data_IF_746500434520
#
_entry.id   IF_746500434520
#
_cell.length_a   1.000
_cell.length_b   1.000
_cell.length_c   1.000
_cell.angle_alpha   90.00
_cell.angle_beta   90.00
_cell.angle_gamma   90.00
#
_symmetry.space_group_name_H-M   'P 1'
#
loop_
_entity.id
_entity.type
_entity.pdbx_description
1 polymer ?
#
# COMPACT_ATOMS: atom_id res chain seq x y z
N UNK A 1 26.82 -70.44 -42.70
CA UNK A 1 26.02 -69.99 -42.18
C UNK A 1 25.99 -69.17 -41.22
N UNK A 2 25.34 -67.76 -41.34
CA UNK A 2 25.54 -66.39 -40.47
C UNK A 2 25.31 -65.33 -40.80
N UNK A 3 24.16 -64.85 -41.24
CA UNK A 3 24.36 -63.15 -41.41
C UNK A 3 23.56 -62.76 -40.28
N UNK A 4 24.53 -61.24 -39.59
CA UNK A 4 24.12 -60.63 -38.56
C UNK A 4 23.15 -59.40 -39.11
N UNK A 5 21.91 -59.38 -39.07
CA UNK A 5 20.74 -58.17 -39.44
C UNK A 5 21.07 -57.51 -38.02
N UNK A 6 21.73 -55.96 -38.41
CA UNK A 6 21.58 -54.73 -37.52
C UNK A 6 20.05 -54.47 -37.61
N UNK A 7 18.89 -54.49 -37.01
CA UNK A 7 17.69 -53.31 -36.83
C UNK A 7 18.22 -52.24 -36.42
N UNK A 8 18.25 -50.73 -37.01
CA UNK A 8 18.28 -49.85 -36.13
C UNK A 8 17.15 -49.01 -35.67
N UNK A 9 17.19 -49.70 -34.30
CA UNK A 9 15.93 -48.92 -34.11
C UNK A 9 15.45 -47.52 -33.65
N UNK A 10 14.49 -46.58 -34.51
CA UNK A 10 14.15 -45.01 -34.16
C UNK A 10 13.59 -44.56 -33.03
N UNK A 11 14.45 -44.36 -32.22
CA UNK A 11 13.61 -43.71 -31.08
C UNK A 11 13.14 -42.73 -31.01
N UNK A 12 11.90 -42.06 -31.56
CA UNK A 12 10.93 -40.97 -31.80
C UNK A 12 10.98 -40.35 -30.32
N UNK A 13 11.93 -39.52 -30.13
CA UNK A 13 11.48 -38.51 -28.82
C UNK A 13 10.54 -37.49 -29.42
N UNK A 14 9.80 -37.66 -28.54
CA UNK A 14 8.12 -36.81 -28.76
C UNK A 14 8.71 -35.76 -27.80
N UNK A 15 9.01 -34.55 -28.57
CA UNK A 15 9.22 -33.22 -27.96
C UNK A 15 7.81 -32.75 -27.69
N UNK A 16 6.97 -33.50 -26.42
CA UNK A 16 6.05 -32.27 -25.75
C UNK A 16 6.46 -31.12 -25.17
N UNK A 17 6.88 -30.14 -26.00
CA UNK A 17 6.68 -28.91 -26.17
C UNK A 17 5.57 -28.48 -25.48
N UNK A 18 5.04 -28.63 -24.22
CA UNK A 18 3.67 -27.56 -23.81
C UNK A 18 4.37 -26.26 -23.46
N UNK A 19 4.46 -25.26 -24.69
CA UNK A 19 3.60 -24.22 -24.49
C UNK A 19 2.45 -23.63 -24.06
N UNK A 20 2.49 -23.37 -22.80
CA UNK A 20 1.22 -23.00 -22.14
C UNK A 20 1.67 -21.65 -22.10
N UNK A 21 1.62 -20.75 -22.91
CA UNK A 21 2.01 -19.21 -22.75
C UNK A 21 1.12 -19.30 -21.48
N UNK A 22 1.16 -19.05 -20.46
CA UNK A 22 1.26 -18.25 -18.91
C UNK A 22 0.67 -16.45 -19.63
N UNK A 23 -0.77 -16.56 -20.14
CA UNK A 23 -1.94 -15.59 -19.64
C UNK A 23 -1.68 -15.54 -18.34
N UNK A 24 -1.36 -14.70 -17.83
CA UNK A 24 -1.65 -14.57 -16.38
C UNK A 24 -2.91 -14.21 -16.08
N UNK A 25 -3.33 -14.94 -14.96
CA UNK A 25 -4.59 -14.30 -14.35
C UNK A 25 -4.76 -12.76 -14.08
N UNK A 26 -6.07 -12.04 -13.96
CA UNK A 26 -5.93 -11.09 -13.89
C UNK A 26 -5.48 -10.72 -11.93
N UNK A 27 -4.89 -9.67 -11.21
CA UNK A 27 -4.64 -9.62 -9.84
C UNK A 27 -5.62 -9.53 -9.41
N UNK A 28 -6.10 -8.45 -9.86
CA UNK A 28 -7.90 -7.64 -9.25
C UNK A 28 -9.08 -8.54 -9.81
N UNK A 29 -9.77 -9.14 -8.87
CA UNK A 29 -10.90 -9.66 -9.28
C UNK A 29 -11.95 -8.84 -8.62
N UNK A 30 -13.12 -8.37 -9.53
CA UNK A 30 -14.08 -7.67 -8.63
C UNK A 30 -14.82 -7.89 -7.63
N UNK A 31 -14.84 -7.11 -6.37
CA UNK A 31 -15.65 -7.33 -5.50
C UNK A 31 -16.39 -6.27 -4.87
N UNK A 32 -17.95 -6.77 -3.73
CA UNK A 32 -18.16 -5.08 -3.81
C UNK A 32 -17.73 -4.60 -2.53
N UNK A 33 -16.82 -3.37 -2.40
CA UNK A 33 -16.24 -2.80 -1.50
C UNK A 33 -17.48 -2.35 -0.27
N UNK A 34 -18.97 -2.09 -0.58
CA UNK A 34 -19.72 -1.34 -0.38
C UNK A 34 -20.10 -2.54 1.06
N UNK A 35 -20.21 -3.47 0.64
CA UNK A 35 -20.39 -4.82 1.46
C UNK A 35 -19.06 -5.36 2.49
N UNK A 36 -17.85 -4.89 1.92
CA UNK A 36 -16.83 -5.34 2.81
C UNK A 36 -16.72 -4.41 4.14
N UNK A 37 -16.69 -2.96 3.45
CA UNK A 37 -16.29 -1.59 4.51
C UNK A 37 -17.62 -1.53 5.43
N UNK A 38 -17.28 -0.61 6.31
CA UNK A 38 -19.11 -0.08 6.97
C UNK A 38 -18.77 1.26 6.19
N UNK A 39 -20.40 1.47 6.44
CA UNK A 39 -20.76 2.53 6.12
C UNK A 39 -19.95 4.17 6.92
N UNK A 40 -19.75 5.41 6.27
CA UNK A 40 -19.13 6.12 7.30
C UNK A 40 -20.11 6.79 8.29
N UNK A 41 -19.60 7.35 9.30
CA UNK A 41 -20.38 7.96 9.98
C UNK A 41 -21.43 8.83 9.90
N UNK A 42 -22.45 8.25 10.06
CA UNK A 42 -23.75 9.43 9.92
C UNK A 42 -23.84 10.46 10.60
N UNK A 43 -24.00 11.72 9.95
CA UNK A 43 -23.70 12.86 10.41
C UNK A 43 -24.95 13.03 11.80
N UNK A 44 -24.09 13.78 12.81
CA UNK A 44 -24.15 13.93 13.80
C UNK A 44 -24.03 12.86 14.98
N UNK A 45 -23.69 11.95 14.40
CA UNK A 45 -23.28 10.55 15.30
C UNK A 45 -22.04 10.80 16.12
N UNK A 46 -21.95 10.13 17.28
CA UNK A 46 -20.38 10.13 18.17
C UNK A 46 -19.19 10.17 17.34
N UNK A 47 -19.58 9.04 16.67
CA UNK A 47 -17.95 9.21 15.39
C UNK A 47 -17.86 9.97 14.65
N UNK A 48 -18.92 10.70 13.88
CA UNK A 48 -18.70 11.81 13.26
C UNK A 48 -18.15 13.25 13.88
N UNK A 49 -18.88 13.16 15.33
CA UNK A 49 -18.63 14.22 16.29
C UNK A 49 -16.60 14.11 16.35
N UNK A 50 -16.30 12.98 16.46
CA UNK A 50 -14.62 12.82 16.95
C UNK A 50 -14.16 12.94 15.93
N UNK A 51 -14.59 12.75 14.32
CA UNK A 51 -14.06 12.97 13.15
C UNK A 51 -13.67 14.71 12.94
N UNK A 52 -14.67 15.31 13.63
CA UNK A 52 -14.99 16.42 13.06
C UNK A 52 -13.59 17.40 14.41
N UNK A 53 -14.04 16.30 15.50
CA UNK A 53 -12.65 17.26 16.79
C UNK A 53 -11.69 16.75 16.62
N UNK A 54 -10.79 15.38 15.67
CA UNK A 54 -9.66 15.23 15.45
C UNK A 54 -9.03 16.19 14.26
N UNK A 55 -10.38 16.21 13.45
CA UNK A 55 -9.44 17.26 12.40
C UNK A 55 -9.06 18.71 13.01
N UNK A 56 -10.17 19.12 13.50
CA UNK A 56 -9.72 20.14 14.01
C UNK A 56 -8.48 20.08 15.34
N UNK A 57 -8.20 19.35 16.50
CA UNK A 57 -7.27 19.25 17.09
C UNK A 57 -5.79 18.85 16.15
N UNK A 58 -5.56 18.38 15.35
CA UNK A 58 -4.78 18.16 14.52
C UNK A 58 -4.43 19.28 13.55
N UNK A 59 -4.85 20.20 13.48
CA UNK A 59 -4.57 21.51 12.90
C UNK A 59 -3.63 22.57 13.73
N UNK A 60 -3.77 21.83 14.89
CA UNK A 60 -2.34 22.42 15.88
C UNK A 60 -0.97 22.09 15.44
N UNK A 61 -0.80 20.88 15.24
CA UNK A 61 0.49 20.48 14.68
C UNK A 61 1.32 20.84 13.36
N UNK A 62 0.61 21.87 12.58
CA UNK A 62 1.25 22.64 11.07
C UNK A 62 2.94 22.95 11.88
N UNK A 63 3.38 23.04 10.94
CA UNK A 63 5.14 23.03 11.01
C UNK A 63 5.64 22.50 11.72
N UNK A 64 5.29 21.38 12.70
CA UNK A 64 5.87 20.79 13.64
C UNK A 64 6.77 19.32 13.05
N UNK A 65 7.54 18.53 13.13
CA UNK A 65 8.32 17.78 12.88
C UNK A 65 6.78 16.43 12.03
N UNK A 66 6.56 16.03 13.15
CA UNK A 66 4.60 15.54 12.28
C UNK A 66 4.23 15.77 11.72
N UNK A 67 4.13 16.83 11.27
CA UNK A 67 3.64 17.62 10.06
C UNK A 67 4.21 17.60 8.74
N UNK A 68 5.59 17.62 9.11
CA UNK A 68 6.40 17.58 7.95
C UNK A 68 6.71 15.92 7.23
N UNK A 69 6.51 15.05 8.30
CA UNK A 69 6.44 13.53 8.07
C UNK A 69 5.26 13.39 7.44
N UNK A 70 3.83 13.78 7.72
CA UNK A 70 2.90 14.08 7.16
C UNK A 70 2.78 14.54 5.58
N UNK A 71 3.52 15.58 5.32
CA UNK A 71 3.23 15.75 4.19
C UNK A 71 4.52 14.98 2.99
N UNK A 72 5.34 14.49 3.53
CA UNK A 72 6.54 13.48 3.11
C UNK A 72 5.50 12.27 2.97
N UNK A 73 4.87 11.76 3.56
CA UNK A 73 3.79 10.58 3.55
C UNK A 73 2.75 10.91 1.84
N UNK A 74 2.61 11.94 1.84
CA UNK A 74 1.83 12.25 0.92
C UNK A 74 2.82 12.69 -0.52
N UNK A 75 4.09 12.50 -0.64
CA UNK A 75 4.60 13.13 -1.40
C UNK A 75 5.85 12.09 -1.85
N UNK A 76 5.70 10.90 -0.94
CA UNK A 76 6.98 9.96 -1.20
C UNK A 76 6.26 8.69 -1.42
N UNK A 77 6.56 8.06 -2.79
CA UNK A 77 6.79 6.41 -2.79
C UNK A 77 6.76 5.57 -2.11
N UNK A 78 6.66 4.63 -2.28
CA UNK A 78 6.66 3.57 -1.18
C UNK A 78 7.81 3.27 -0.52
N UNK A 79 8.82 2.88 -2.06
CA UNK A 79 10.30 2.84 -1.56
C UNK A 79 11.01 3.44 -0.72
N UNK A 80 10.81 4.87 -0.69
CA UNK A 80 11.01 5.86 0.09
C UNK A 80 10.43 6.22 1.36
N UNK A 81 9.15 5.68 1.59
CA UNK A 81 8.35 5.62 2.87
C UNK A 81 8.51 5.15 3.82
N UNK A 82 8.80 3.69 3.16
CA UNK A 82 9.19 2.84 4.24
C UNK A 82 10.83 2.37 4.70
N UNK A 83 11.94 3.54 4.00
CA UNK A 83 12.88 3.38 4.14
C UNK A 83 13.80 3.16 5.80
N UNK A 84 13.06 3.86 6.63
CA UNK A 84 13.75 3.30 7.92
C UNK A 84 13.31 2.27 8.61
N UNK A 85 11.56 2.19 8.29
CA UNK A 85 11.41 0.77 8.72
C UNK A 85 11.98 -0.62 7.90
N UNK A 86 12.16 -0.62 6.85
CA UNK A 86 13.17 -1.52 5.84
C UNK A 86 14.39 -1.68 6.39
N UNK A 87 14.78 -0.51 6.71
CA UNK A 87 16.52 -0.26 7.37
C UNK A 87 17.28 -0.47 6.23
N UNK A 88 16.94 0.05 5.04
CA UNK A 88 18.13 0.36 3.92
C UNK A 88 17.18 1.37 2.64
N UNK A 89 17.96 2.06 2.12
CA UNK A 89 17.60 2.99 1.07
C UNK A 89 17.74 2.25 -0.59
N UNK A 90 16.54 1.91 -0.96
CA UNK A 90 16.35 1.83 -2.23
C UNK A 90 16.08 2.97 -2.94
N UNK A 91 16.28 2.57 -4.47
CA UNK A 91 15.85 2.84 -5.56
C UNK A 91 15.03 2.42 -6.71
N UNK A 92 14.13 2.87 -7.56
CA UNK A 92 13.25 1.31 -8.24
C UNK A 92 14.33 0.87 -9.34
N UNK A 93 15.57 1.39 -9.57
CA UNK A 93 16.35 0.79 -10.50
C UNK A 93 16.85 -0.45 -10.17
N UNK A 94 17.27 -0.46 -8.36
CA UNK A 94 18.29 -1.47 -7.77
C UNK A 94 17.08 -2.61 -7.90
N UNK A 95 15.49 -2.24 -7.58
CA UNK A 95 14.29 -3.53 -6.97
C UNK A 95 13.39 -2.92 -8.22
N UNK A 96 13.68 -3.52 -9.42
CA UNK A 96 12.38 -3.26 -10.72
C UNK A 96 11.47 -3.75 -10.69
N UNK A 97 11.25 -5.45 -9.92
CA UNK A 97 10.36 -5.92 -9.51
C UNK A 97 9.72 -5.63 -8.48
N UNK A 98 10.27 -4.94 -7.43
CA UNK A 98 9.36 -4.94 -6.39
C UNK A 98 8.69 -3.45 -6.61
N UNK A 99 9.13 -2.78 -7.82
CA UNK A 99 8.75 -1.33 -8.22
C UNK A 99 7.51 -1.56 -8.62
N UNK A 100 8.02 -2.31 -10.38
CA UNK A 100 6.69 -3.14 -10.63
C UNK A 100 5.54 -3.27 -10.02
N UNK A 101 5.87 -4.65 -8.83
CA UNK A 101 4.97 -4.95 -7.99
C UNK A 101 4.23 -4.06 -7.39
N UNK A 102 4.72 -2.73 -6.94
CA UNK A 102 3.60 -1.29 -6.38
C UNK A 102 3.40 -0.54 -7.05
N UNK A 103 3.53 -0.48 -8.50
CA UNK A 103 3.19 0.11 -9.67
C UNK A 103 1.66 -0.56 -9.92
N UNK A 104 1.69 -1.75 -9.92
CA UNK A 104 0.54 -2.60 -10.67
C UNK A 104 -0.51 -2.96 -9.46
N UNK A 105 -0.07 -3.53 -8.03
CA UNK A 105 -0.80 -2.80 -7.02
C UNK A 105 -1.66 -2.13 -6.45
N UNK A 106 -2.68 -2.52 -6.35
CA UNK A 106 -3.46 -1.17 -5.78
C UNK A 106 -4.53 -1.31 -5.04
N UNK A 107 -5.40 -0.50 -4.42
CA UNK A 107 -6.67 -0.94 -3.76
C UNK A 107 -7.66 -0.32 -4.65
N UNK A 108 -7.70 0.27 -5.52
CA UNK A 108 -8.17 1.83 -6.05
C UNK A 108 -9.83 0.70 -6.68
N UNK A 109 -9.24 -0.72 -7.01
CA UNK A 109 -10.56 -1.27 -7.61
C UNK A 109 -11.82 -1.61 -6.20
N UNK A 110 -11.52 -1.64 -4.92
CA UNK A 110 -12.18 -1.67 -3.90
C UNK A 110 -12.61 -0.44 -3.33
N UNK A 111 -11.86 0.89 -3.19
CA UNK A 111 -12.22 1.55 -2.70
C UNK A 111 -12.86 2.67 -3.65
N UNK A 112 -12.82 2.83 -5.23
CA UNK A 112 -13.36 3.99 -5.50
C UNK A 112 -14.99 3.72 -5.51
N UNK A 113 -15.34 2.81 -5.72
CA UNK A 113 -16.89 2.30 -6.07
C UNK A 113 -17.31 2.62 -4.59
N UNK A 114 -16.76 2.10 -3.10
CA UNK A 114 -17.39 2.90 -2.20
C UNK A 114 -17.17 4.51 -2.27
N UNK A 115 -16.12 4.70 -2.26
CA UNK A 115 -16.36 6.53 -2.50
C UNK A 115 -17.30 7.13 -3.58
N UNK A 116 -17.99 6.43 -4.60
CA UNK A 116 -18.67 7.12 -5.26
C UNK A 116 -20.19 6.87 -4.82
N UNK A 117 -20.58 5.10 -4.30
CA UNK A 117 -21.49 5.10 -3.04
C UNK A 117 -22.23 6.01 -2.11
N UNK A 118 -20.46 6.50 -1.33
CA UNK A 118 -21.08 7.34 -0.24
C UNK A 118 -20.81 8.67 -0.50
N UNK A 119 -20.35 9.00 -1.56
CA UNK A 119 -20.00 10.67 -2.21
C UNK A 119 -19.41 11.31 -0.58
N UNK A 120 -19.32 11.18 0.35
CA UNK A 120 -18.85 11.68 1.74
C UNK A 120 -17.91 12.72 1.45
N UNK A 121 -18.11 14.35 1.86
CA UNK A 121 -17.93 15.39 1.91
C UNK A 121 -16.47 14.83 2.69
N UNK A 122 -15.33 15.63 2.55
CA UNK A 122 -13.69 15.80 2.76
C UNK A 122 -13.82 16.44 4.30
N UNK A 123 -13.35 16.71 5.27
CA UNK A 123 -12.95 17.41 6.43
C UNK A 123 -12.72 19.03 6.15
N UNK A 124 -12.25 19.07 5.05
CA UNK A 124 -11.89 20.40 4.75
C UNK A 124 -12.89 20.97 4.07
N UNK A 125 -13.10 20.79 3.25
CA UNK A 125 -14.59 20.93 1.88
C UNK A 125 -15.40 22.21 2.62
N UNK A 126 -15.48 22.26 3.52
CA UNK A 126 -16.30 23.98 4.39
C UNK A 126 -15.89 25.18 4.93
N UNK A 127 -14.71 24.86 5.04
CA UNK A 127 -13.81 25.36 5.46
C UNK A 127 -12.19 25.59 5.27
N UNK A 128 -11.70 26.69 5.38
CA UNK A 128 -9.98 27.23 5.21
C UNK A 128 -8.62 26.73 6.39
N UNK A 129 -8.98 25.57 6.99
CA UNK A 129 -8.61 25.11 7.78
C UNK A 129 -6.89 24.51 7.38
N UNK A 130 -5.79 24.57 8.00
CA UNK A 130 -4.91 24.31 7.73
C UNK A 130 -4.45 22.93 6.83
N UNK A 131 -3.87 22.34 5.49
CA UNK A 131 -3.73 21.58 5.25
C UNK A 131 -1.94 21.23 4.69
N UNK A 132 -1.68 19.90 5.32
CA UNK A 132 -0.69 19.73 4.72
C UNK A 132 -0.08 19.26 3.31
N UNK A 133 -1.04 19.43 2.29
CA UNK A 133 -1.00 19.08 1.40
C UNK A 133 -1.75 20.45 0.52
N UNK A 134 -1.50 20.72 -1.10
CA UNK A 134 -2.30 21.67 -2.05
C UNK A 134 -3.70 21.14 -1.94
N UNK A 135 -4.59 21.98 -2.15
CA UNK A 135 -6.66 21.80 -2.18
C UNK A 135 -6.52 22.24 -3.96
N UNK A 136 -6.13 20.26 -4.41
CA UNK A 136 -6.53 20.77 -6.06
C UNK A 136 -8.09 19.91 -6.31
N UNK A 137 -8.57 20.29 -7.27
CA UNK A 137 -10.01 19.83 -7.90
C UNK A 137 -9.94 18.46 -7.85
N UNK A 138 -8.95 17.57 -8.30
CA UNK A 138 -8.78 16.16 -8.27
C UNK A 138 -8.76 15.47 -6.62
N UNK A 139 -8.54 16.26 -6.24
CA UNK A 139 -8.79 15.79 -4.54
C UNK A 139 -10.29 16.07 -4.12
N UNK A 140 -10.74 17.35 -4.63
CA UNK A 140 -12.04 17.66 -4.41
C UNK A 140 -13.07 17.18 -4.71
N UNK A 141 -12.92 16.51 -5.99
CA UNK A 141 -13.92 16.18 -6.47
C UNK A 141 -14.15 14.45 -6.13
N UNK A 142 -13.06 13.88 -5.38
CA UNK A 142 -12.92 12.80 -4.87
C UNK A 142 -13.23 12.70 -3.20
N UNK A 143 -14.44 11.74 -3.08
CA UNK A 143 -15.12 11.61 -1.55
C UNK A 143 -13.80 11.52 -0.44
N UNK A 144 -14.32 11.11 0.80
CA UNK A 144 -13.49 11.16 1.90
C UNK A 144 -13.58 9.64 1.80
N UNK A 145 -14.62 8.98 2.27
CA UNK A 145 -14.25 7.98 2.61
C UNK A 145 -14.35 6.47 1.65
N UNK A 146 -13.94 5.38 1.79
CA UNK A 146 -12.88 5.70 2.74
C UNK A 146 -11.16 5.98 2.26
N UNK A 147 -10.17 6.31 2.82
CA UNK A 147 -9.04 6.87 2.14
C UNK A 147 -8.47 6.14 1.43
N UNK A 148 -8.76 6.28 0.35
CA UNK A 148 -7.45 5.40 -1.17
C UNK A 148 -5.81 5.51 -0.74
N UNK A 149 -5.57 6.59 -0.42
CA UNK A 149 -3.85 6.64 0.48
C UNK A 149 -3.53 6.17 1.66
N UNK A 150 -4.83 5.72 2.67
CA UNK A 150 -4.49 4.61 3.97
C UNK A 150 -4.36 3.88 3.19
N UNK A 151 -5.28 3.67 2.20
CA UNK A 151 -5.50 1.81 1.53
C UNK A 151 -4.50 1.57 0.94
N UNK A 152 -3.57 2.27 -0.08
CA UNK A 152 -2.63 1.90 -0.71
C UNK A 152 -1.30 1.99 0.50
N UNK A 153 -1.09 2.54 1.35
CA UNK A 153 -0.37 2.77 2.19
C UNK A 153 -0.42 1.36 2.72
N UNK A 154 -1.24 1.18 3.38
CA UNK A 154 -1.54 -0.20 4.64
C UNK A 154 -1.13 -1.39 3.30
N UNK A 155 -1.64 -1.21 2.23
CA UNK A 155 -1.46 -2.75 1.33
C UNK A 155 0.16 -3.26 1.45
N UNK A 156 0.76 -1.32 1.11
CA UNK A 156 2.15 -1.57 0.78
C UNK A 156 2.86 -2.05 2.16
N UNK A 157 2.41 -1.41 3.12
CA UNK A 157 3.27 -2.12 4.40
C UNK A 157 2.93 -3.57 4.62
N UNK A 158 1.60 -4.30 3.98
CA UNK A 158 1.49 -5.80 4.66
C UNK A 158 2.25 -6.76 3.56
N UNK A 159 2.49 -5.64 2.30
CA UNK A 159 3.03 -6.20 1.15
C UNK A 159 4.79 -6.44 1.59
N UNK A 160 5.36 -5.64 2.12
CA UNK A 160 6.90 -5.23 2.81
C UNK A 160 6.61 -6.31 3.75
N UNK A 161 5.84 -6.54 4.70
CA UNK A 161 6.18 -7.01 5.56
C UNK A 161 5.95 -8.86 5.55
N UNK A 162 5.37 -8.94 4.80
CA UNK A 162 5.43 -10.72 4.01
C UNK A 162 6.73 -10.73 3.18
N UNK A 163 7.34 -9.42 2.49
CA UNK A 163 8.80 -10.07 2.00
C UNK A 163 9.79 -9.26 2.54
N UNK A 164 9.97 -9.07 3.70
CA UNK A 164 10.81 -8.31 4.64
C UNK A 164 10.25 -9.25 6.11
N UNK A 165 9.91 -10.23 6.59
CA UNK A 165 9.45 -10.64 8.11
C UNK A 165 10.20 -10.19 9.12
N UNK A 166 11.25 -10.29 8.96
CA UNK A 166 12.69 -9.64 10.56
C UNK A 166 11.63 -8.32 10.48
N UNK A 167 11.25 -7.72 9.45
CA UNK A 167 11.27 -6.16 9.82
C UNK A 167 9.29 -5.64 9.98
N UNK A 168 8.70 -6.93 10.26
CA UNK A 168 7.36 -7.09 9.60
C UNK A 168 6.53 -5.91 10.67
N UNK A 169 6.75 -6.00 11.91
CA UNK A 169 6.47 -5.11 12.89
C UNK A 169 6.53 -3.54 12.82
N UNK A 170 7.81 -3.02 12.49
CA UNK A 170 8.47 -1.88 11.85
C UNK A 170 7.58 -1.12 10.73
N UNK A 171 7.59 -1.80 9.53
CA UNK A 171 6.84 -2.09 8.19
C UNK A 171 4.89 -1.55 8.82
N UNK A 172 4.41 -2.50 9.35
CA UNK A 172 3.01 -2.47 9.98
C UNK A 172 3.02 -1.11 10.64
N UNK A 173 3.69 -0.78 12.01
CA UNK A 173 3.62 0.23 12.48
C UNK A 173 3.81 1.52 11.47
N UNK A 174 4.74 1.60 10.42
CA UNK A 174 4.79 2.14 9.65
C UNK A 174 3.51 2.83 8.75
N UNK A 175 2.94 1.61 8.18
CA UNK A 175 1.96 1.83 7.30
C UNK A 175 0.45 2.32 8.13
N UNK A 176 0.79 1.92 9.27
CA UNK A 176 -0.86 2.82 9.86
C UNK A 176 -0.28 4.38 10.38
N UNK A 177 1.14 4.34 10.62
CA UNK A 177 1.40 5.93 10.83
C UNK A 177 1.13 6.40 9.33
N UNK A 178 1.66 6.03 8.35
CA UNK A 178 1.37 6.61 6.62
C UNK A 178 -0.14 7.03 6.81
N UNK A 179 -0.98 6.46 7.16
CA UNK A 179 -2.50 6.64 7.34
C UNK A 179 -2.90 7.82 8.00
N UNK A 180 -2.46 7.69 9.40
CA UNK A 180 -2.58 8.60 10.44
C UNK A 180 -2.21 10.40 9.58
N UNK A 181 -0.89 9.90 8.93
CA UNK A 181 -0.67 11.19 8.28
C UNK A 181 -1.87 11.87 7.45
N UNK A 182 -2.87 10.84 6.77
CA UNK A 182 -3.95 11.91 6.03
C UNK A 182 -4.73 12.55 6.68
N UNK A 183 -5.17 12.17 7.90
CA UNK A 183 -5.68 12.92 8.80
C UNK A 183 -5.00 14.09 9.78
N UNK A 184 -3.92 14.00 9.61
CA UNK A 184 -2.85 14.93 10.11
C UNK A 184 -2.72 16.17 9.25
N UNK A 185 -2.68 15.47 7.91
CA UNK A 185 -2.44 16.12 6.82
C UNK A 185 -3.96 17.21 6.09
N UNK A 186 -5.03 16.85 6.91
CA UNK A 186 -6.22 17.21 6.60
C UNK A 186 -6.84 16.63 5.91
N UNK A 187 -6.56 15.52 4.79
CA UNK A 187 -7.00 15.55 3.77
C UNK A 187 -8.14 14.27 4.17
N UNK A 188 -8.63 13.74 4.67
CA UNK A 188 -9.33 12.65 5.27
C UNK A 188 -9.57 12.67 6.61
N UNK A 189 -10.92 12.24 7.34
CA UNK A 189 -11.10 11.76 8.71
C UNK A 189 -10.47 10.59 9.54
N UNK A 190 -10.37 10.28 10.85
CA UNK A 190 -10.17 9.49 10.82
C UNK A 190 -10.78 8.33 10.57
N UNK A 191 -12.50 8.08 10.61
CA UNK A 191 -13.12 7.10 10.04
C UNK A 191 -12.58 6.30 8.54
N UNK A 192 -12.62 7.00 7.78
CA UNK A 192 -11.67 7.33 6.04
C UNK A 192 -10.82 6.74 6.56
N UNK A 193 -9.77 6.84 7.31
CA UNK A 193 -8.08 6.24 7.51
C UNK A 193 -8.53 5.21 7.86
N UNK A 194 -9.08 4.59 9.00
CA UNK A 194 -10.02 3.60 9.28
C UNK A 194 -10.15 2.50 8.25
N UNK A 195 -11.27 3.00 7.29
CA UNK A 195 -12.10 2.19 6.20
C UNK A 195 -11.10 1.67 5.14
N UNK A 196 -9.56 2.99 5.47
CA UNK A 196 -8.63 2.70 4.27
C UNK A 196 -8.07 1.57 4.69
N UNK A 197 -7.64 1.24 5.78
CA UNK A 197 -6.73 0.05 6.37
C UNK A 197 -7.51 -1.15 6.32
N UNK A 198 -8.88 -1.27 6.21
CA UNK A 198 -9.81 -2.38 6.03
C UNK A 198 -9.65 -2.71 4.86
N UNK A 199 -9.83 -1.54 3.68
CA UNK A 199 -9.77 -1.33 2.39
C UNK A 199 -8.20 -1.76 1.88
N UNK A 200 -6.99 -1.23 2.46
CA UNK A 200 -6.04 -2.16 2.31
C UNK A 200 -6.22 -3.57 2.33
N UNK A 201 -6.36 -4.30 3.47
CA UNK A 201 -5.90 -5.25 3.86
C UNK A 201 -7.09 -6.24 3.47
N UNK A 202 -7.94 -5.74 3.19
CA UNK A 202 -9.45 -6.75 1.78
C UNK A 202 -8.54 -6.71 0.60
N UNK A 203 -8.02 -5.85 0.10
CA UNK A 203 -7.19 -5.39 -1.22
C UNK A 203 -6.17 -6.60 -1.17
N UNK A 204 -5.87 -6.62 -0.09
CA UNK A 204 -4.05 -7.56 -0.20
C UNK A 204 -4.74 -8.79 -0.04
N UNK A 205 -5.96 -9.40 0.48
CA UNK A 205 -6.31 -10.52 0.24
C UNK A 205 -7.10 -10.75 -0.80
N UNK A 206 -7.43 -10.32 -2.01
CA UNK A 206 -8.09 -9.92 -3.15
C UNK A 206 -6.84 -9.94 -4.35
N UNK A 207 -5.53 -9.80 -3.76
CA UNK A 207 -4.35 -9.85 -5.09
C UNK A 207 -4.01 -10.98 -4.91
N UNK A 208 -3.75 -11.84 -3.28
CA UNK A 208 -3.07 -12.95 -3.13
C UNK A 208 -4.24 -14.17 -3.61
N UNK A 209 -5.59 -13.84 -4.29
CA UNK A 209 -6.28 -14.61 -4.99
C UNK A 209 -5.63 -15.14 -6.32
N UNK A 210 -4.76 -14.04 -6.76
CA UNK A 210 -4.07 -14.21 -8.30
C UNK A 210 -3.16 -15.18 -8.41
N UNK A 211 -2.61 -16.43 -9.20
CA UNK A 211 -1.34 -16.89 -9.31
C UNK A 211 -0.25 -16.13 -9.88
N UNK A 212 -0.99 -15.03 -10.71
CA UNK A 212 0.42 -14.27 -11.49
C UNK A 212 0.53 -13.23 -10.36
N UNK A 213 -0.21 -12.97 -9.44
CA UNK A 213 0.50 -11.93 -8.36
C UNK A 213 1.16 -13.00 -7.49
N UNK A 214 1.31 -13.92 -6.84
CA UNK A 214 1.86 -14.69 -6.19
C UNK A 214 3.09 -15.21 -6.59
N UNK A 215 3.00 -15.07 -8.04
CA UNK A 215 4.55 -15.42 -8.32
C UNK A 215 5.47 -14.24 -8.48
N UNK A 216 4.70 -12.74 -9.09
CA UNK A 216 5.62 -11.69 -8.72
C UNK A 216 5.81 -11.58 -7.35
N UNK A 217 4.77 -11.66 -6.89
CA UNK A 217 5.32 -11.07 -5.05
C UNK A 217 7.03 -12.47 -4.96
N UNK A 218 7.02 -13.76 -5.30
CA UNK A 218 8.14 -14.01 -4.80
C UNK A 218 9.09 -14.10 -5.92
N UNK A 219 8.72 -13.45 -6.71
CA UNK A 219 10.09 -13.03 -7.59
C UNK A 219 10.63 -11.25 -6.94
N UNK A 220 9.59 -10.51 -6.60
CA UNK A 220 10.45 -9.68 -5.60
C UNK A 220 10.82 -10.07 -4.59
N UNK A 221 10.80 -10.71 -3.74
CA UNK A 221 11.17 -11.28 -2.30
C UNK A 221 12.48 -11.62 -2.75
N UNK A 222 12.74 -12.48 -3.65
CA UNK A 222 14.25 -12.81 -3.84
C UNK A 222 14.73 -11.30 -4.10
N UNK A 223 14.53 -10.64 -5.15
CA UNK A 223 14.98 -9.23 -5.40
C UNK A 223 15.14 -8.32 -4.04
N UNK A 224 14.27 -8.40 -2.99
CA UNK A 224 14.50 -7.88 -2.25
C UNK A 224 15.38 -8.11 -1.28
N UNK A 225 15.07 -9.84 -1.34
CA UNK A 225 16.38 -10.30 -0.31
C UNK A 225 17.95 -9.86 -0.73
N UNK A 226 18.07 -10.07 -2.09
CA UNK A 226 19.50 -9.77 -2.47
C UNK A 226 19.61 -8.13 -2.67
N UNK A 227 18.73 -7.31 -2.73
CA UNK A 227 19.08 -5.41 -2.31
C UNK A 227 19.49 -5.19 -1.08
N UNK A 228 18.88 -5.39 0.13
CA UNK A 228 18.80 -5.26 1.64
C UNK A 228 19.95 -5.35 1.87
N UNK A 229 21.13 -6.49 1.37
CA UNK A 229 22.18 -7.24 1.55
C UNK A 229 23.45 -6.46 1.13
N UNK A 230 23.42 -5.16 0.00
CA UNK A 230 23.92 -4.68 -0.44
C UNK A 230 23.65 -2.88 -0.34
N UNK A 231 22.26 -2.84 -0.47
CA UNK A 231 21.87 -1.47 -0.36
C UNK A 231 22.22 -0.81 0.79
N UNK A 232 22.52 0.85 0.22
CA UNK A 232 22.92 1.41 1.59
C UNK A 232 21.90 1.31 2.68
N UNK A 233 22.33 1.22 4.31
CA UNK A 233 22.09 2.05 5.12
C UNK A 233 21.19 2.73 5.35
N UNK A 234 20.52 3.18 5.60
CA UNK A 234 19.75 4.13 6.70
C UNK A 234 20.31 5.12 7.72
N UNK A 235 20.70 6.13 7.63
CA UNK A 235 20.75 6.70 8.65
C UNK A 235 20.06 6.58 9.56
N UNK A 236 20.93 6.31 11.28
CA UNK A 236 20.11 5.64 12.29
C UNK A 236 19.34 7.22 12.92
N UNK A 237 20.80 8.14 12.95
CA UNK A 237 20.23 9.22 13.40
C UNK A 237 18.71 9.81 13.07
N UNK A 238 18.86 9.86 11.83
CA UNK A 238 17.65 10.37 11.01
C UNK A 238 15.79 9.31 11.78
N UNK A 239 16.74 8.31 11.40
CA UNK A 239 15.30 7.19 11.54
C UNK A 239 15.07 6.99 12.95
N UNK A 240 15.88 7.04 13.99
CA UNK A 240 15.44 7.63 15.44
C UNK A 240 14.43 8.54 15.83
N UNK A 241 14.89 9.76 15.16
CA UNK A 241 13.87 10.99 14.93
C UNK A 241 12.77 10.52 14.77
N UNK A 242 12.81 10.17 13.03
CA UNK A 242 11.17 9.59 12.32
C UNK A 242 10.68 8.15 13.69
N UNK A 243 11.38 7.78 14.35
CA UNK A 243 10.67 6.38 15.08
C UNK A 243 10.08 7.40 16.38
N UNK A 244 10.73 8.85 17.07
CA UNK A 244 10.50 9.06 17.95
C UNK A 244 9.14 10.28 17.92
N UNK A 245 8.86 10.77 16.91
CA UNK A 245 8.20 11.53 16.60
C UNK A 245 6.74 10.50 15.44
N UNK A 246 6.65 9.36 15.48
CA UNK A 246 5.57 8.47 15.05
C UNK A 246 5.37 7.85 16.17
N UNK A 247 5.83 7.52 17.31
CA UNK A 247 5.43 6.78 18.18
C UNK A 247 4.52 7.41 19.08
N UNK A 248 3.85 8.80 19.25
CA UNK A 248 3.47 9.63 20.18
C UNK A 248 1.82 9.08 18.99
N UNK A 249 0.84 9.18 19.51
CA UNK A 249 -0.35 9.32 19.77
C UNK A 249 -0.98 10.54 19.24
N UNK A 250 -1.92 11.05 18.01
CA UNK A 250 -2.22 12.68 17.87
C UNK A 250 -3.29 12.25 18.04
N UNK A 251 -4.45 11.33 18.06
CA UNK A 251 -5.78 11.24 18.89
C UNK A 251 -5.91 9.82 18.90
#
# INVERSE_FOLDING_TARGET
MSKRLFLAGLVAVAAMGSAVAAIGDPWMHPVDGVRILSAPPTAGSARDIADRAIFQATRALEGSPRWQIAQRDVENGPLSRYACALGVTLKASDVPILASLFDRAGAGFLVEPVKTHYARARPYADNDAPMCQARTAALARSGDYPSGHAANGWLEALLLAELAPDRASELLARGRQAGESRVICGAHSASAVEGGWQAGAAASAVLHGSASFRQQLELARVELARARATAPKVDPAACAIEAEVLARAYY
#
